data_IF_587678392156
#
_entry.id   IF_587678392156
#
_cell.length_a   1.000
_cell.length_b   1.000
_cell.length_c   1.000
_cell.angle_alpha   90.00
_cell.angle_beta   90.00
_cell.angle_gamma   90.00
#
_symmetry.space_group_name_H-M   'P 1'
#
loop_
_entity.id
_entity.type
_entity.pdbx_description
1 polymer ?
#
# COMPACT_ATOMS: atom_id res chain seq x y z
N UNK A 1 -4.23 6.57 1.68
CA UNK A 1 -4.74 6.02 2.22
C UNK A 1 -4.40 5.95 4.15
N UNK A 2 -5.68 5.71 5.11
CA UNK A 2 -5.16 4.84 6.20
C UNK A 2 -6.08 4.15 6.56
N UNK A 3 -5.71 3.17 7.18
CA UNK A 3 -6.11 1.92 6.94
C UNK A 3 -5.67 0.79 7.36
N UNK A 4 -6.15 -0.38 7.73
CA UNK A 4 -5.58 -1.84 8.17
C UNK A 4 -5.39 -2.67 6.81
N UNK A 5 -4.15 -3.29 6.95
CA UNK A 5 -3.51 -4.46 5.67
C UNK A 5 -4.21 -5.21 5.20
N UNK A 6 -5.85 -5.03 4.81
CA UNK A 6 -6.61 -5.73 4.13
C UNK A 6 -5.95 -6.29 2.42
N UNK A 7 -5.93 -7.52 2.45
CA UNK A 7 -5.32 -7.84 1.15
C UNK A 7 -6.06 -7.29 0.19
N UNK A 8 -7.85 -7.23 -0.40
CA UNK A 8 -8.21 -6.14 -1.33
C UNK A 8 -7.94 -5.02 -1.31
N UNK A 9 -7.98 -4.14 0.23
CA UNK A 9 -7.45 -2.87 0.11
C UNK A 9 -6.42 -2.59 -0.13
N UNK A 10 -4.81 -3.21 0.51
CA UNK A 10 -3.72 -3.63 -0.56
C UNK A 10 -3.74 -3.44 -1.96
N UNK A 11 -4.37 -4.34 -2.80
CA UNK A 11 -4.49 -4.58 -3.85
C UNK A 11 -5.03 -3.13 -4.74
N UNK A 12 -6.09 -2.73 -4.19
CA UNK A 12 -6.79 -1.55 -4.36
C UNK A 12 -6.03 -0.17 -4.24
N UNK A 13 -5.08 -0.25 -3.08
CA UNK A 13 -3.99 0.94 -3.21
C UNK A 13 -2.74 0.45 -4.09
N UNK A 14 -2.43 -0.65 -4.55
CA UNK A 14 -0.91 -0.66 -5.31
C UNK A 14 -1.80 -0.28 -6.62
N UNK A 15 -3.23 -0.57 -6.71
CA UNK A 15 -3.84 -0.80 -8.48
C UNK A 15 -3.87 1.04 -8.51
N UNK A 16 -4.24 1.90 -7.80
CA UNK A 16 -5.00 3.00 -8.04
C UNK A 16 -3.28 3.76 -7.69
N UNK A 17 -1.99 3.65 -7.28
CA UNK A 17 -0.66 4.39 -7.12
C UNK A 17 -0.77 4.92 -5.98
N UNK A 18 -1.73 4.71 -4.91
CA UNK A 18 -2.05 5.50 -3.69
C UNK A 18 -1.09 4.88 -2.60
N UNK A 19 -0.07 5.71 -2.16
CA UNK A 19 0.65 5.03 -0.57
C UNK A 19 -0.56 4.89 0.62
N UNK A 20 -0.02 4.28 1.55
CA UNK A 20 -0.83 3.74 2.68
C UNK A 20 0.28 3.80 3.89
N UNK A 21 -0.76 4.19 4.68
CA UNK A 21 -0.43 4.18 6.21
C UNK A 21 -1.04 3.12 6.67
N UNK A 22 -0.79 2.24 7.33
CA UNK A 22 -1.36 0.95 7.98
C UNK A 22 -1.67 1.41 9.49
N UNK A 23 -2.48 1.31 9.97
CA UNK A 23 -2.72 1.82 11.51
C UNK A 23 -3.56 0.30 12.45
N UNK A 24 -3.44 -0.90 11.30
CA UNK A 24 -4.18 -2.20 12.00
C UNK A 24 -3.38 -2.75 11.41
N UNK A 25 -2.85 -4.35 12.08
CA UNK A 25 -2.57 -5.63 11.15
C UNK A 25 -3.18 -6.75 12.10
N UNK A 26 -4.29 -7.41 11.31
CA UNK A 26 -5.14 -8.77 11.64
C UNK A 26 -3.68 -9.78 11.89
N UNK A 27 -3.33 -10.24 12.48
CA UNK A 27 -2.50 -10.90 13.17
C UNK A 27 -2.76 -12.72 12.73
N UNK A 28 -2.06 -13.75 12.00
CA UNK A 28 -1.73 -14.53 11.38
C UNK A 28 -2.61 -14.60 9.95
N UNK A 29 -3.03 -13.25 9.06
CA UNK A 29 -3.59 -12.60 8.32
C UNK A 29 -3.14 -12.12 7.63
N UNK A 30 -2.76 -10.36 7.63
CA UNK A 30 -2.44 -9.73 7.07
C UNK A 30 -1.29 -9.10 7.01
N UNK A 31 0.02 -9.84 7.78
CA UNK A 31 1.36 -9.56 8.12
C UNK A 31 2.03 -9.30 6.47
N UNK A 32 1.80 -10.64 5.75
CA UNK A 32 2.72 -10.71 4.19
C UNK A 32 1.87 -9.28 3.99
N UNK A 33 1.01 -8.80 3.79
CA UNK A 33 0.45 -7.51 3.35
C UNK A 33 0.97 -6.07 3.61
N UNK A 34 1.34 -5.83 5.25
CA UNK A 34 2.06 -5.22 5.86
C UNK A 34 3.19 -4.91 5.39
N UNK A 35 4.31 -5.90 5.52
CA UNK A 35 6.08 -6.34 4.92
C UNK A 35 5.53 -6.00 3.64
N UNK A 36 4.93 -6.28 2.67
CA UNK A 36 4.74 -5.74 0.92
C UNK A 36 5.20 -4.34 0.96
N UNK A 37 4.28 -3.42 1.60
CA UNK A 37 3.97 -2.17 1.47
C UNK A 37 5.28 -1.52 2.12
N UNK A 38 6.15 -1.86 3.20
CA UNK A 38 6.93 -1.53 4.17
C UNK A 38 8.65 -2.05 3.09
N UNK A 39 8.69 -3.06 3.06
CA UNK A 39 9.71 -3.72 2.30
C UNK A 39 10.09 -2.92 0.62
N UNK A 40 8.96 -2.34 0.16
CA UNK A 40 8.57 -1.59 -1.09
C UNK A 40 8.82 -0.28 -1.34
N UNK A 41 8.80 0.56 0.16
CA UNK A 41 9.39 1.79 0.32
C UNK A 41 7.79 2.44 -0.48
N UNK A 42 6.61 1.87 -0.26
CA UNK A 42 5.50 2.26 -0.63
C UNK A 42 4.32 2.82 0.43
N UNK A 43 4.63 3.11 1.60
CA UNK A 43 3.72 3.23 2.66
C UNK A 43 4.60 2.93 3.99
N UNK A 44 4.20 3.05 5.29
CA UNK A 44 4.62 2.49 6.80
C UNK A 44 3.40 2.55 7.32
N UNK A 45 3.39 0.92 8.76
CA UNK A 45 3.23 0.94 9.46
C UNK A 45 3.25 1.90 11.01
N UNK A 46 2.14 2.54 11.99
CA UNK A 46 2.22 3.48 12.28
C UNK A 46 0.24 3.23 13.00
N UNK A 47 1.30 2.19 14.31
CA UNK A 47 -0.39 1.92 15.37
C UNK A 47 -0.80 2.22 16.50
N UNK A 48 -0.37 3.77 16.07
CA UNK A 48 -1.06 4.75 17.27
C UNK A 48 -1.84 6.09 16.95
N UNK A 49 -2.79 6.92 17.19
CA UNK A 49 -3.43 7.78 16.15
C UNK A 49 -2.12 8.81 16.28
N UNK A 50 -1.31 9.35 17.37
CA UNK A 50 -0.18 10.23 17.27
C UNK A 50 0.64 9.68 16.26
N UNK A 51 1.27 8.25 16.15
CA UNK A 51 2.11 8.03 15.42
C UNK A 51 1.60 8.26 13.86
N UNK A 52 0.11 7.66 13.28
CA UNK A 52 -0.19 7.81 12.19
C UNK A 52 -0.12 9.33 12.10
N UNK A 53 -0.80 10.65 12.50
CA UNK A 53 0.02 12.12 12.25
C UNK A 53 0.84 12.63 12.48
N UNK A 54 2.18 11.85 12.86
CA UNK A 54 3.34 12.30 12.38
C UNK A 54 3.93 11.67 11.57
N UNK A 55 3.25 10.44 10.81
CA UNK A 55 3.36 10.24 9.18
C UNK A 55 2.96 11.03 8.36
N UNK A 56 1.50 11.36 8.87
CA UNK A 56 1.05 12.21 7.94
C UNK A 56 1.67 13.50 7.34
N UNK A 57 2.09 14.20 8.79
CA UNK A 57 2.80 15.53 8.98
C UNK A 57 4.42 15.27 7.56
N UNK A 58 4.64 14.23 8.28
CA UNK A 58 6.02 13.21 7.59
C UNK A 58 5.96 13.72 6.26
N UNK A 59 4.74 12.83 5.82
CA UNK A 59 4.60 12.33 4.61
C UNK A 59 4.65 13.65 3.45
N UNK A 60 3.87 14.79 4.08
CA UNK A 60 3.42 16.22 3.48
C UNK A 60 4.55 16.97 3.44
N UNK A 61 5.29 17.14 4.67
CA UNK A 61 6.63 18.11 4.70
C UNK A 61 7.30 17.78 3.82
N UNK A 62 8.69 18.85 3.36
CA UNK A 62 9.20 18.88 2.83
C UNK A 62 8.97 18.80 0.93
N UNK A 63 8.08 19.69 0.60
CA UNK A 63 7.77 19.77 -0.53
C UNK A 63 7.00 18.62 -0.95
N UNK A 64 6.12 17.31 0.30
CA UNK A 64 5.84 15.90 0.19
C UNK A 64 6.68 15.21 -0.41
N UNK A 65 8.29 15.21 -0.29
CA UNK A 65 9.09 14.13 -0.86
C UNK A 65 8.92 12.90 -0.80
N UNK A 66 8.85 12.58 0.49
CA UNK A 66 8.35 11.28 1.18
C UNK A 66 7.20 10.49 0.34
N UNK A 67 5.97 11.18 0.60
CA UNK A 67 4.74 10.95 -0.51
C UNK A 67 5.17 10.52 -1.69
N UNK A 68 5.87 11.63 -2.70
CA UNK A 68 6.14 11.48 -3.92
C UNK A 68 6.84 9.93 -4.36
N UNK A 69 7.93 9.76 -3.10
CA UNK A 69 8.92 8.94 -3.28
C UNK A 69 7.87 7.38 -2.94
N UNK A 70 7.14 7.39 -1.83
CA UNK A 70 5.83 6.00 -2.38
C UNK A 70 5.42 6.37 -2.95
N UNK A 71 4.72 7.22 -3.84
CA UNK A 71 3.90 7.13 -5.26
C UNK A 71 4.52 6.57 -6.00
N UNK A 72 6.02 6.99 -6.53
CA UNK A 72 6.57 6.31 -7.47
C UNK A 72 6.81 4.59 -7.18
N UNK A 73 7.26 4.33 -5.85
CA UNK A 73 7.52 3.16 -5.64
C UNK A 73 6.47 2.07 -5.43
N UNK A 74 5.04 2.57 -5.54
CA UNK A 74 3.98 1.80 -5.34
C UNK A 74 3.82 2.07 -6.94
N UNK A 75 3.77 2.60 -7.79
CA UNK A 75 3.35 2.65 -8.81
C UNK A 75 3.99 1.47 -9.91
N UNK A 76 5.33 1.44 -9.33
CA UNK A 76 5.76 0.13 -10.19
C UNK A 76 5.08 -1.63 -9.75
N UNK A 77 4.87 -1.41 -8.47
CA UNK A 77 3.92 -2.40 -8.22
C UNK A 77 2.69 -2.42 -9.00
N UNK A 78 1.66 -1.90 -9.59
CA UNK A 78 0.50 -1.59 -9.70
C UNK A 78 0.68 -2.75 -10.87
N UNK A 79 -0.36 -3.39 -11.17
CA UNK A 79 -1.32 -4.54 -12.08
C UNK A 79 -2.59 -4.70 -12.06
N UNK A 80 -3.07 -3.17 -12.59
CA UNK A 80 -4.62 -2.65 -12.35
C UNK A 80 -5.45 -3.48 -13.16
N UNK A 81 -4.69 -4.20 -14.51
CA UNK A 81 -5.56 -5.52 -15.16
C UNK A 81 -5.11 -7.04 -14.86
N UNK A 82 -4.75 -7.10 -13.41
CA UNK A 82 -4.20 -8.82 -13.19
C UNK A 82 -5.53 -9.51 -13.05
N UNK A 83 -6.84 -9.34 -12.97
CA UNK A 83 -7.90 -10.11 -13.17
C UNK A 83 -8.32 -10.23 -14.32
N UNK A 84 -7.68 -9.66 -15.39
CA UNK A 84 -7.93 -9.93 -16.67
C UNK A 84 -7.35 -10.65 -16.96
N UNK A 85 -5.59 -10.35 -16.89
CA UNK A 85 -4.81 -11.23 -17.43
C UNK A 85 -5.12 -12.60 -17.11
N UNK A 86 -5.17 -12.86 -15.68
CA UNK A 86 -6.07 -14.17 -14.91
C UNK A 86 -6.97 -14.86 -15.83
N UNK A 87 -8.23 -13.85 -16.23
CA UNK A 87 -8.76 -14.46 -16.77
C UNK A 87 -8.70 -15.08 -18.43
N UNK A 88 -7.92 -14.13 -19.45
CA UNK A 88 -7.63 -13.63 -20.35
C UNK A 88 -6.97 -15.61 -20.41
N UNK A 89 -5.55 -15.78 -19.27
CA UNK A 89 -4.96 -17.44 -19.18
C UNK A 89 -5.62 -18.14 -19.18
N UNK A 90 -6.73 -18.30 -18.22
CA UNK A 90 -7.66 -19.47 -17.75
C UNK A 90 -8.72 -19.61 -19.33
N UNK A 91 -8.79 -18.93 -20.21
CA UNK A 91 -9.46 -19.24 -21.14
C UNK A 91 -8.30 -19.93 -22.41
N UNK A 92 -6.99 -19.62 -22.41
CA UNK A 92 -5.74 -20.17 -22.61
C UNK A 92 -5.42 -21.42 -22.53
N UNK A 93 -6.10 -22.12 -21.60
CA UNK A 93 -5.73 -23.78 -21.36
C UNK A 93 -6.97 -24.48 -21.48
#
# INVERSE_FOLDING_TARGET
LIGKAGGATVQETIAAGCPMIINQVVSGQEEGNARLIVETNSGVIALSPAAVAAHVQRAFADDAKQWREWAANISKLSRPRAALDIAEFLLSI
#
